data_IF_107106249946
#
_entry.id   IF_107106249946
#
_cell.length_a   1.000
_cell.length_b   1.000
_cell.length_c   1.000
_cell.angle_alpha   90.00
_cell.angle_beta   90.00
_cell.angle_gamma   90.00
#
_symmetry.space_group_name_H-M   'P 1'
#
loop_
_entity.id
_entity.type
_entity.pdbx_description
1 polymer ?
#
# COMPACT_ATOMS: atom_id res chain seq x y z
N UNK A 1 14.71 -1.16 -10.92
CA UNK A 1 14.84 -1.54 -12.50
C UNK A 1 15.51 -1.07 -12.75
N UNK A 2 16.52 -0.24 -13.13
CA UNK A 2 16.35 0.85 -14.15
C UNK A 2 17.47 0.19 -15.22
N UNK A 3 18.42 -0.46 -14.67
CA UNK A 3 18.70 -1.73 -15.66
C UNK A 3 18.35 -2.14 -17.23
N UNK A 4 17.01 -2.63 -16.72
CA UNK A 4 16.02 -3.04 -17.59
C UNK A 4 15.75 -2.06 -18.34
N UNK A 5 14.74 -1.25 -17.63
CA UNK A 5 14.42 0.24 -17.86
C UNK A 5 14.76 0.83 -19.44
N UNK A 6 16.64 0.80 -19.23
CA UNK A 6 17.18 1.52 -20.39
C UNK A 6 17.68 0.29 -21.59
N UNK A 7 17.83 -0.75 -20.92
CA UNK A 7 17.96 -1.82 -21.91
C UNK A 7 16.70 -2.41 -23.01
N UNK A 8 15.50 -1.98 -22.20
CA UNK A 8 14.01 -2.35 -23.32
C UNK A 8 13.54 -0.89 -23.61
N UNK A 9 13.72 0.05 -23.38
CA UNK A 9 13.56 1.62 -23.65
C UNK A 9 12.18 1.75 -22.93
N UNK A 10 11.69 1.44 -21.64
CA UNK A 10 10.80 1.38 -20.94
C UNK A 10 10.94 3.17 -20.18
N UNK A 11 9.92 3.89 -20.71
CA UNK A 11 10.28 5.65 -19.91
C UNK A 11 9.52 5.47 -18.81
N UNK A 12 9.81 6.44 -17.90
CA UNK A 12 9.46 6.42 -16.90
C UNK A 12 7.93 7.21 -16.62
N UNK A 13 7.56 7.63 -17.60
CA UNK A 13 6.30 8.00 -17.63
C UNK A 13 5.60 6.27 -17.84
N UNK A 14 5.98 5.62 -18.72
CA UNK A 14 5.30 4.06 -18.63
C UNK A 14 5.26 3.37 -17.42
N UNK A 15 6.23 3.72 -16.53
CA UNK A 15 6.76 2.95 -15.21
C UNK A 15 5.58 3.64 -14.13
N UNK A 16 5.06 5.15 -14.39
CA UNK A 16 4.81 5.22 -13.32
C UNK A 16 2.99 5.14 -13.77
N UNK A 17 2.93 5.41 -15.25
CA UNK A 17 1.62 4.69 -15.19
C UNK A 17 1.20 3.33 -14.95
N UNK A 18 1.90 2.37 -15.46
CA UNK A 18 1.95 0.95 -14.48
C UNK A 18 1.57 1.29 -13.10
N UNK A 19 2.56 1.58 -11.89
CA UNK A 19 2.27 1.95 -10.63
C UNK A 19 1.14 2.25 -10.71
N UNK A 20 0.11 3.41 -11.24
CA UNK A 20 -0.90 3.76 -10.88
C UNK A 20 -2.10 2.84 -10.78
N UNK A 21 -1.78 2.39 -12.00
CA UNK A 21 -2.90 1.20 -12.32
C UNK A 21 -2.86 0.21 -11.22
N UNK A 22 -1.60 -0.46 -10.86
CA UNK A 22 -1.58 -1.30 -9.97
C UNK A 22 -2.01 -1.13 -8.62
N UNK A 23 -1.95 0.03 -8.28
CA UNK A 23 -2.84 0.88 -7.08
C UNK A 23 -4.13 0.80 -7.30
N UNK A 24 -4.75 1.31 -8.48
CA UNK A 24 -5.68 1.25 -8.35
C UNK A 24 -6.89 -0.12 -8.69
N UNK A 25 -6.05 -0.88 -9.08
CA UNK A 25 -6.66 -2.30 -9.13
C UNK A 25 -6.47 -3.33 -7.83
N UNK A 26 -5.90 -2.74 -7.07
CA UNK A 26 -5.42 -3.18 -5.46
C UNK A 26 -6.55 -2.41 -4.62
N UNK A 27 -6.89 -1.09 -4.87
CA UNK A 27 -8.23 -0.62 -4.85
C UNK A 27 -9.40 -1.54 -5.07
N UNK A 28 -9.74 -1.66 -6.16
CA UNK A 28 -11.21 -2.19 -6.43
C UNK A 28 -10.85 -3.38 -5.89
N UNK A 29 -9.85 -3.99 -5.49
CA UNK A 29 -9.74 -5.60 -5.28
C UNK A 29 -10.04 -5.71 -3.76
N UNK A 30 -9.75 -4.85 -3.17
CA UNK A 30 -9.76 -4.31 -1.93
C UNK A 30 -11.25 -3.98 -1.12
N UNK A 31 -12.04 -3.11 -2.22
CA UNK A 31 -13.10 -2.85 -1.98
C UNK A 31 -14.32 -3.71 -2.38
N UNK A 32 -13.95 -4.67 -2.87
CA UNK A 32 -14.70 -6.08 -3.80
C UNK A 32 -14.42 -7.06 -2.79
N UNK A 33 -13.73 -6.85 -1.61
CA UNK A 33 -13.42 -7.73 -0.76
C UNK A 33 -12.92 -9.03 -1.28
N UNK A 34 -11.88 -9.14 -2.50
CA UNK A 34 -11.25 -10.55 -3.71
C UNK A 34 -10.37 -10.80 -2.26
N UNK A 35 -9.62 -9.92 -1.31
CA UNK A 35 -8.53 -10.06 -0.80
C UNK A 35 -8.87 -10.91 0.84
N UNK A 36 -10.12 -10.85 1.28
CA UNK A 36 -10.63 -11.34 2.50
C UNK A 36 -10.70 -12.89 2.92
N UNK A 37 -10.44 -13.42 1.48
CA UNK A 37 -10.21 -15.12 1.46
C UNK A 37 -8.59 -15.52 1.65
N UNK A 38 -7.95 -14.24 1.35
CA UNK A 38 -6.13 -14.76 1.77
C UNK A 38 -5.48 -14.17 2.77
N UNK A 39 -6.39 -13.23 3.14
CA UNK A 39 -5.67 -12.41 4.23
C UNK A 39 -5.96 -12.70 5.71
N UNK A 40 -5.57 -13.63 6.40
CA UNK A 40 -5.54 -13.88 7.92
C UNK A 40 -5.67 -12.76 8.92
N UNK A 41 -6.61 -12.04 9.11
CA UNK A 41 -6.58 -10.80 10.28
C UNK A 41 -5.38 -11.18 11.55
N UNK A 42 -4.40 -9.76 11.85
CA UNK A 42 -3.39 -9.94 12.23
C UNK A 42 -3.36 -8.69 13.60
N UNK A 43 -3.09 -9.19 15.10
CA UNK A 43 -3.32 -7.91 15.77
C UNK A 43 -2.30 -7.75 15.86
N UNK A 44 -2.10 -6.57 15.94
CA UNK A 44 -0.61 -5.22 16.17
C UNK A 44 -0.58 -4.43 17.10
N UNK A 45 0.62 -3.96 17.47
CA UNK A 45 0.84 -2.74 18.24
C UNK A 45 0.77 -1.84 17.43
N UNK A 46 -0.29 -0.61 17.17
CA UNK A 46 0.50 0.36 16.40
C UNK A 46 0.82 1.52 16.66
N UNK A 47 1.84 1.83 16.85
CA UNK A 47 2.86 3.22 17.30
C UNK A 47 1.99 4.72 16.15
N UNK A 48 1.45 5.37 17.33
CA UNK A 48 0.86 6.75 16.74
C UNK A 48 1.67 8.06 17.35
N UNK A 49 2.36 8.38 16.32
CA UNK A 49 3.03 9.43 16.92
C UNK A 49 2.83 10.47 16.33
N UNK A 50 1.90 11.61 17.66
CA UNK A 50 1.61 12.96 17.51
C UNK A 50 2.97 14.04 17.02
N UNK A 51 2.59 14.34 15.72
CA UNK A 51 3.52 15.40 15.34
C UNK A 51 3.32 17.00 15.70
N UNK A 52 2.36 17.19 16.59
CA UNK A 52 2.09 17.91 17.54
C UNK A 52 2.77 18.06 18.81
N UNK A 53 2.64 16.96 19.47
CA UNK A 53 2.77 17.10 20.98
C UNK A 53 4.41 15.92 20.97
N UNK A 54 4.58 15.35 20.29
CA UNK A 54 5.63 14.43 20.09
C UNK A 54 5.75 13.18 20.74
N UNK A 55 4.29 13.10 21.18
CA UNK A 55 4.14 12.05 22.30
C UNK A 55 4.33 10.79 21.42
N UNK A 56 4.36 9.39 21.40
CA UNK A 56 4.13 8.13 20.77
C UNK A 56 2.87 7.11 21.79
N UNK A 57 2.28 7.37 21.47
CA UNK A 57 0.83 6.20 21.95
C UNK A 57 0.76 5.15 21.23
N UNK A 58 0.31 4.01 21.86
CA UNK A 58 0.38 2.80 21.21
C UNK A 58 -1.31 2.36 21.44
N UNK A 59 -1.49 1.70 20.52
CA UNK A 59 -2.89 1.23 20.16
C UNK A 59 -2.92 -0.03 19.54
N UNK A 60 -4.29 -0.80 20.13
CA UNK A 60 -4.17 -1.89 19.79
C UNK A 60 -5.23 -2.43 18.63
N UNK A 61 -4.26 -2.13 17.24
CA UNK A 61 -5.12 -2.50 16.02
C UNK A 61 -4.94 -4.31 15.51
N UNK A 62 -6.36 -4.15 14.76
CA UNK A 62 -6.59 -5.60 13.72
C UNK A 62 -6.05 -5.06 12.23
N UNK A 63 -5.37 -5.72 11.85
CA UNK A 63 -4.40 -5.21 10.57
C UNK A 63 -5.21 -6.50 9.59
N UNK A 64 -6.59 -6.33 8.75
CA UNK A 64 -7.08 -6.96 8.29
C UNK A 64 -6.71 -6.67 6.71
N UNK A 65 -6.48 -5.37 6.06
CA UNK A 65 -5.86 -5.04 4.83
C UNK A 65 -4.79 -4.32 4.67
N UNK A 66 -4.30 -3.96 3.41
CA UNK A 66 -3.18 -3.60 2.87
C UNK A 66 -3.49 -2.33 3.50
N UNK A 67 -2.70 -1.16 4.25
CA UNK A 67 -2.67 0.13 4.62
C UNK A 67 -2.13 1.02 3.63
N UNK A 68 -1.13 -0.08 2.79
CA UNK A 68 -0.36 0.97 2.20
C UNK A 68 -0.42 1.63 0.58
N UNK A 69 -2.16 1.18 0.15
CA UNK A 69 -2.48 1.08 -0.80
C UNK A 69 -2.87 2.63 -1.22
N UNK A 70 -2.46 3.59 -2.28
CA UNK A 70 -2.27 4.67 -2.56
C UNK A 70 -2.63 4.63 -4.17
N UNK A 71 -3.98 4.85 -4.40
CA UNK A 71 -4.71 4.94 -5.90
C UNK A 71 -5.04 6.22 -6.80
N UNK A 72 -4.49 7.53 -5.76
CA UNK A 72 -4.59 8.29 -6.50
C UNK A 72 -3.80 9.86 -5.63
#
# INVERSE_FOLDING_TARGET
AEVVSERYGISRQLQDEYSLQSQQRTAAAQENGIFDDEIVPMQAVKSVFNRETKETSYEQVTVEKDECNRPS
#
